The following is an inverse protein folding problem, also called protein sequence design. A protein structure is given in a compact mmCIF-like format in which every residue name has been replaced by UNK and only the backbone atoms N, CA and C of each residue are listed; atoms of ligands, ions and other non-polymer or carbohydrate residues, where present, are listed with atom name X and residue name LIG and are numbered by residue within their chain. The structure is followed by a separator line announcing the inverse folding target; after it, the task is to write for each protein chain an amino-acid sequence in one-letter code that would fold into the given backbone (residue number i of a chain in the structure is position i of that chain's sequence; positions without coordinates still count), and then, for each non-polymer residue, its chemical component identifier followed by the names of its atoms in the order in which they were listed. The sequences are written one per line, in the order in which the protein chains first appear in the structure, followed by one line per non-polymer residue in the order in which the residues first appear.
data_IF_459553467426
#
_entry.id   IF_459553467426
#
_cell.length_a   1.000
_cell.length_b   1.000
_cell.length_c   1.000
_cell.angle_alpha   90.00
_cell.angle_beta   90.00
_cell.angle_gamma   90.00
#
_symmetry.space_group_name_H-M   'P 1'
#
loop_
_entity.id
_entity.type
_entity.pdbx_description
1 polymer ?
#
# COMPACT_ATOMS: atom_id res chain seq x y z
N UNK A 1 28.02 -41.72 -28.99
CA UNK A 1 27.27 -41.15 -28.19
C UNK A 1 27.04 -39.47 -27.87
N UNK A 2 26.99 -38.43 -28.28
CA UNK A 2 26.68 -37.32 -27.69
C UNK A 2 25.74 -36.56 -27.14
N UNK A 3 25.50 -36.07 -26.00
CA UNK A 3 24.29 -35.47 -25.27
C UNK A 3 24.93 -33.90 -25.30
N UNK A 4 24.19 -33.62 -26.41
CA UNK A 4 23.85 -31.75 -26.78
C UNK A 4 23.18 -31.28 -25.58
N UNK A 5 23.62 -30.56 -24.23
CA UNK A 5 23.26 -29.65 -23.41
C UNK A 5 22.19 -28.83 -24.13
N UNK A 6 21.56 -28.53 -24.68
CA UNK A 6 20.68 -27.13 -24.89
C UNK A 6 20.14 -26.70 -23.86
N UNK A 7 21.16 -25.53 -24.19
CA UNK A 7 20.86 -24.32 -22.66
C UNK A 7 19.61 -23.67 -23.50
N UNK A 8 18.69 -23.60 -22.23
CA UNK A 8 17.46 -23.05 -22.68
C UNK A 8 17.92 -21.63 -22.77
N UNK A 9 17.70 -21.02 -23.48
CA UNK A 9 18.06 -19.35 -23.80
C UNK A 9 17.01 -18.92 -22.82
N UNK A 10 16.88 -18.13 -21.57
CA UNK A 10 15.69 -17.47 -20.69
C UNK A 10 15.71 -16.29 -22.17
N UNK A 11 14.50 -16.38 -22.55
CA UNK A 11 13.93 -15.67 -23.32
C UNK A 11 13.79 -13.90 -22.72
N UNK A 12 14.53 -12.77 -22.59
CA UNK A 12 13.75 -11.65 -21.77
C UNK A 12 12.50 -11.29 -22.18
N UNK A 13 12.02 -11.30 -21.60
CA UNK A 13 10.95 -10.81 -21.47
C UNK A 13 10.62 -9.12 -21.54
N UNK A 14 9.83 -9.27 -22.38
CA UNK A 14 10.09 -7.12 -22.92
C UNK A 14 9.06 -6.80 -21.63
N UNK A 15 9.73 -6.01 -21.24
CA UNK A 15 9.64 -4.64 -20.41
C UNK A 15 8.64 -3.84 -20.65
N UNK A 16 7.03 -3.89 -20.64
CA UNK A 16 6.33 -2.77 -20.70
C UNK A 16 6.54 -2.04 -19.30
N UNK A 17 6.71 -0.52 -20.34
CA UNK A 17 7.04 0.46 -19.99
C UNK A 17 5.91 0.93 -18.99
N UNK A 18 5.81 1.07 -17.45
CA UNK A 18 4.46 1.38 -16.59
C UNK A 18 3.97 2.77 -17.25
N UNK A 19 2.95 3.41 -17.16
CA UNK A 19 2.32 4.42 -17.60
C UNK A 19 2.35 5.02 -16.14
N UNK A 20 3.14 6.56 -15.81
CA UNK A 20 3.11 7.39 -14.92
C UNK A 20 4.16 6.81 -13.39
N UNK A 21 5.31 6.02 -13.57
CA UNK A 21 6.51 5.99 -12.68
C UNK A 21 6.20 6.90 -11.77
N UNK A 22 6.04 7.25 -10.33
CA UNK A 22 6.54 7.87 -9.16
C UNK A 22 8.18 8.34 -9.42
N UNK A 23 8.44 9.82 -9.20
CA UNK A 23 9.71 10.39 -8.87
C UNK A 23 10.53 9.38 -7.80
N UNK A 24 9.73 8.71 -6.44
CA UNK A 24 10.36 8.31 -5.94
C UNK A 24 10.10 7.13 -5.82
N UNK A 25 10.22 6.16 -7.14
CA UNK A 25 10.57 5.01 -7.06
C UNK A 25 12.13 4.84 -6.99
N UNK A 26 12.48 3.62 -6.68
CA UNK A 26 14.18 3.80 -6.49
C UNK A 26 14.99 2.58 -7.48
N UNK A 27 13.73 1.57 -7.85
CA UNK A 27 14.16 0.60 -9.27
C UNK A 27 13.58 1.26 -10.14
N UNK A 28 13.98 0.76 -11.41
CA UNK A 28 13.55 0.89 -12.82
C UNK A 28 12.28 -0.16 -12.63
N UNK A 29 11.40 0.28 -14.01
CA UNK A 29 10.02 -0.39 -14.44
C UNK A 29 10.85 -1.93 -14.79
N UNK A 30 10.14 -2.88 -13.90
CA UNK A 30 10.52 -4.20 -14.03
C UNK A 30 11.90 -4.81 -13.10
N UNK A 31 12.38 -3.83 -12.09
CA UNK A 31 12.98 -4.17 -10.98
C UNK A 31 11.84 -3.92 -9.85
N UNK A 32 12.78 -3.53 -8.84
CA UNK A 32 11.90 -3.76 -7.48
C UNK A 32 12.94 -3.73 -6.45
N UNK A 33 13.14 -2.83 -5.31
CA UNK A 33 14.16 -3.20 -4.28
C UNK A 33 14.45 -3.98 -3.79
N UNK A 34 15.39 -4.29 -2.79
CA UNK A 34 15.46 -5.15 -2.24
C UNK A 34 16.68 -4.50 -1.27
N UNK A 35 16.68 -4.67 0.04
CA UNK A 35 16.89 -3.56 1.27
C UNK A 35 18.15 -4.50 1.48
N UNK A 36 19.30 -3.83 2.31
CA UNK A 36 20.71 -4.42 2.75
C UNK A 36 20.14 -5.82 4.02
N UNK A 37 20.87 -6.57 3.29
CA UNK A 37 20.54 -8.20 3.95
C UNK A 37 22.16 -8.72 4.36
N UNK A 38 22.24 -9.79 4.89
CA UNK A 38 23.00 -10.57 5.33
C UNK A 38 23.56 -11.69 4.12
N UNK A 39 24.76 -11.62 3.04
CA UNK A 39 25.16 -12.50 2.18
C UNK A 39 25.89 -13.79 3.06
N UNK A 40 25.36 -15.07 2.56
CA UNK A 40 26.47 -16.27 3.29
C UNK A 40 27.10 -16.31 1.57
N UNK A 41 28.08 -16.42 2.20
CA UNK A 41 29.47 -16.78 1.06
C UNK A 41 29.88 -18.28 1.29
N UNK A 42 29.64 -18.98 0.56
CA UNK A 42 30.05 -20.39 0.89
C UNK A 42 31.20 -20.71 0.53
N UNK A 43 31.70 -21.86 1.20
CA UNK A 43 33.24 -22.24 1.26
C UNK A 43 33.84 -22.19 -0.21
N UNK A 44 35.16 -21.84 -0.36
CA UNK A 44 35.78 -21.85 -1.19
C UNK A 44 37.13 -22.15 -1.13
N UNK A 45 38.06 -22.27 -2.32
CA UNK A 45 39.51 -22.26 -1.78
C UNK A 45 40.40 -21.14 -1.32
N UNK A 46 39.79 -19.85 -1.58
CA UNK A 46 39.73 -18.70 -0.89
C UNK A 46 39.57 -18.44 0.35
N UNK A 47 38.43 -18.75 0.87
CA UNK A 47 37.77 -18.32 1.84
C UNK A 47 37.03 -20.09 2.94
N UNK A 48 38.13 -21.16 3.13
CA UNK A 48 37.43 -22.35 3.27
C UNK A 48 36.67 -22.61 4.08
N UNK A 49 36.20 -21.94 5.31
CA UNK A 49 35.43 -21.93 6.26
C UNK A 49 34.03 -21.15 5.65
N UNK A 50 33.41 -20.67 4.79
CA UNK A 50 32.57 -19.53 4.26
C UNK A 50 32.79 -18.11 4.87
N UNK A 51 31.44 -17.59 4.68
CA UNK A 51 31.56 -16.24 5.50
C UNK A 51 29.89 -15.63 5.49
N UNK A 52 29.73 -14.95 6.32
CA UNK A 52 28.34 -14.10 6.41
C UNK A 52 29.26 -12.26 5.97
N UNK A 53 28.51 -12.21 4.81
CA UNK A 53 28.73 -10.36 4.62
C UNK A 53 27.49 -9.77 4.51
N UNK A 54 27.53 -8.35 3.94
CA UNK A 54 27.04 -7.67 4.09
C UNK A 54 26.54 -7.39 2.58
N UNK A 55 24.98 -7.19 1.92
CA UNK A 55 24.94 -7.19 0.53
C UNK A 55 24.03 -6.01 0.92
N UNK A 56 24.38 -4.51 0.30
CA UNK A 56 24.15 -3.27 0.18
C UNK A 56 22.80 -3.57 -0.28
N UNK A 57 21.86 -2.46 -0.19
CA UNK A 57 20.65 -2.40 -0.68
C UNK A 57 20.90 -2.23 -2.61
N UNK A 58 19.58 -3.28 -3.48
CA UNK A 58 20.37 -2.88 -4.54
C UNK A 58 18.67 -3.32 -5.23
N UNK A 59 18.66 -3.05 -6.86
CA UNK A 59 17.71 -3.16 -7.78
C UNK A 59 17.67 -4.56 -7.97
N UNK A 60 16.58 -5.20 -8.18
CA UNK A 60 16.70 -6.82 -8.31
C UNK A 60 15.42 -7.03 -9.54
N UNK A 61 15.65 -8.33 -10.53
CA UNK A 61 14.59 -8.06 -11.27
C UNK A 61 13.21 -8.59 -11.03
N UNK A 62 12.12 -8.19 -11.65
CA UNK A 62 11.37 -8.66 -10.86
C UNK A 62 10.81 -9.67 -12.06
N UNK A 63 10.53 -10.72 -11.94
CA UNK A 63 10.19 -12.13 -12.39
C UNK A 63 9.71 -12.15 -13.65
N UNK A 64 7.98 -10.79 -13.57
CA UNK A 64 7.30 -10.81 -14.61
C UNK A 64 7.60 -9.21 -15.52
N UNK A 65 8.27 -8.91 -15.17
CA UNK A 65 8.79 -7.57 -15.88
C UNK A 65 7.53 -6.42 -15.66
N UNK A 66 6.82 -6.51 -14.83
CA UNK A 66 5.76 -5.45 -14.76
C UNK A 66 5.69 -4.72 -13.66
N UNK A 67 5.56 -3.52 -13.74
CA UNK A 67 5.44 -2.54 -12.39
C UNK A 67 5.01 -2.77 -11.08
N UNK A 68 5.87 -3.40 -10.22
CA UNK A 68 5.08 -3.62 -8.83
C UNK A 68 6.45 -3.09 -8.14
N UNK A 69 5.27 -2.71 -6.72
CA UNK A 69 5.44 -2.26 -4.95
C UNK A 69 5.87 -3.29 -5.03
N UNK A 70 7.02 -3.49 -3.63
CA UNK A 70 7.72 -4.65 -3.03
C UNK A 70 7.98 -4.10 -1.26
N UNK A 71 7.88 -4.22 -0.28
CA UNK A 71 7.45 -4.08 0.78
C UNK A 71 8.73 -3.14 1.33
N UNK A 72 10.02 -3.74 0.94
CA UNK A 72 11.13 -3.23 0.51
C UNK A 72 11.24 -1.50 0.29
N UNK A 73 11.02 -1.10 -0.63
CA UNK A 73 10.64 -0.49 -1.72
C UNK A 73 10.04 0.58 -0.97
N UNK A 74 8.60 0.19 -0.93
CA UNK A 74 7.58 0.62 0.21
C UNK A 74 8.34 1.42 1.17
N UNK A 75 9.09 0.68 2.31
CA UNK A 75 9.62 1.34 3.44
C UNK A 75 11.02 2.50 2.99
N UNK A 76 11.39 2.27 2.37
CA UNK A 76 12.50 2.90 1.77
C UNK A 76 11.92 4.35 1.04
N UNK A 77 11.00 4.18 0.56
CA UNK A 77 10.18 5.04 0.41
C UNK A 77 9.95 6.31 1.12
N UNK A 78 9.27 5.61 1.96
CA UNK A 78 8.64 6.38 3.13
C UNK A 78 9.74 6.97 3.91
N UNK A 79 11.02 5.95 4.02
CA UNK A 79 12.00 6.50 4.77
C UNK A 79 12.99 7.90 4.48
N UNK A 80 12.98 8.35 3.09
CA UNK A 80 13.79 8.88 2.33
C UNK A 80 12.44 10.14 2.17
N UNK A 81 11.75 10.23 1.93
CA UNK A 81 10.97 10.88 1.55
C UNK A 81 9.68 11.74 2.54
N UNK A 82 9.40 10.90 3.11
CA UNK A 82 7.59 11.07 4.25
C UNK A 82 8.27 12.67 4.86
N UNK A 83 9.57 12.22 5.78
CA UNK A 83 9.35 13.17 6.84
C UNK A 83 9.32 14.75 6.50
N UNK A 84 9.72 15.29 4.75
CA UNK A 84 10.23 16.52 4.32
C UNK A 84 8.40 16.80 3.88
N UNK A 85 7.50 15.88 3.91
CA UNK A 85 6.44 16.53 3.39
C UNK A 85 5.74 17.87 4.32
N UNK A 86 5.19 18.73 3.49
CA UNK A 86 4.92 20.14 4.11
C UNK A 86 3.14 19.70 4.51
N UNK A 87 2.68 19.12 3.25
CA UNK A 87 0.90 19.10 3.72
C UNK A 87 0.72 17.81 4.45
N UNK A 88 0.58 17.49 5.96
CA UNK A 88 0.21 16.83 6.33
C UNK A 88 -1.20 16.88 7.27
N UNK A 89 -2.15 15.75 7.25
CA UNK A 89 -3.06 15.62 8.15
C UNK A 89 -3.38 16.32 9.12
N UNK A 90 -4.15 16.65 9.68
CA UNK A 90 -4.20 17.54 11.05
C UNK A 90 -4.32 16.50 12.36
N UNK A 91 -3.18 17.06 12.77
CA UNK A 91 -2.34 16.36 14.00
C UNK A 91 -3.46 16.47 15.14
N UNK A 92 -4.75 17.06 15.54
CA UNK A 92 -5.86 16.91 16.22
C UNK A 92 -6.14 15.43 16.90
N UNK A 93 -5.98 15.36 18.27
CA UNK A 93 -5.98 14.12 18.64
C UNK A 93 -7.27 14.21 18.99
N UNK A 94 -7.72 12.00 18.27
CA UNK A 94 -9.09 11.60 17.83
C UNK A 94 -9.35 11.70 19.02
N UNK A 95 -9.18 11.15 20.06
CA UNK A 95 -9.43 10.46 20.98
C UNK A 95 -9.33 8.91 21.45
N UNK A 96 -7.94 8.57 21.07
CA UNK A 96 -7.32 6.89 20.79
C UNK A 96 -6.49 6.98 21.93
N UNK A 97 -6.21 5.75 22.25
CA UNK A 97 -5.38 5.72 23.91
C UNK A 97 -4.33 5.70 23.37
N UNK A 98 -3.29 6.08 24.35
CA UNK A 98 -1.67 6.74 24.60
C UNK A 98 -0.92 5.69 23.50
N UNK A 99 -1.45 4.45 23.15
CA UNK A 99 -0.40 3.34 22.58
C UNK A 99 -0.91 3.91 20.93
N UNK A 100 -2.18 4.29 20.38
CA UNK A 100 -2.40 4.12 19.28
C UNK A 100 -2.54 5.41 18.55
N UNK A 101 -2.08 6.41 19.14
CA UNK A 101 -2.12 7.91 18.30
C UNK A 101 -1.97 7.81 17.32
N UNK A 102 -3.44 9.08 16.63
CA UNK A 102 -3.27 9.27 14.89
C UNK A 102 -2.02 9.94 14.69
N UNK A 103 -1.64 10.96 15.30
CA UNK A 103 -0.83 11.36 14.96
C UNK A 103 0.88 11.04 14.67
N UNK A 104 1.18 9.84 14.98
CA UNK A 104 2.17 8.89 14.74
C UNK A 104 2.84 8.19 13.36
N UNK A 105 0.82 8.34 12.90
CA UNK A 105 0.99 8.09 11.53
C UNK A 105 1.17 9.24 10.11
N UNK A 106 1.16 10.46 10.97
CA UNK A 106 0.85 11.57 9.73
C UNK A 106 1.79 11.77 8.39
N UNK A 107 2.74 11.60 8.60
CA UNK A 107 4.43 11.09 7.64
C UNK A 107 3.60 10.11 6.97
N UNK A 108 3.18 9.13 7.03
CA UNK A 108 3.20 8.25 6.16
C UNK A 108 1.56 8.38 5.37
N UNK A 109 0.24 8.85 6.50
CA UNK A 109 -0.74 9.21 5.28
C UNK A 109 -0.40 10.26 4.62
N UNK A 110 0.50 11.64 4.43
CA UNK A 110 0.55 12.47 3.82
C UNK A 110 1.58 11.94 2.21
N UNK A 111 2.56 11.04 3.61
CA UNK A 111 3.47 10.02 2.10
C UNK A 111 2.71 9.50 1.11
N UNK A 112 1.97 8.07 1.53
CA UNK A 112 1.44 8.06 0.07
C UNK A 112 0.25 8.55 0.03
N UNK A 113 -0.46 9.32 1.03
CA UNK A 113 -1.74 10.46 -0.22
C UNK A 113 -0.73 10.94 -1.28
N UNK A 114 0.23 11.59 -1.08
CA UNK A 114 0.85 12.09 -2.36
C UNK A 114 1.31 11.18 -3.30
N UNK A 115 2.19 10.29 -2.66
CA UNK A 115 2.39 9.55 -4.25
C UNK A 115 1.31 8.87 -4.79
N UNK A 116 0.10 8.55 -4.19
CA UNK A 116 -0.68 7.94 -5.21
C UNK A 116 -1.91 8.66 -5.69
N UNK A 117 -1.62 10.28 -5.40
CA UNK A 117 -2.66 11.83 -6.20
C UNK A 117 -1.26 11.71 -7.19
N UNK A 118 0.02 11.76 -6.90
CA UNK A 118 0.62 12.17 -8.17
C UNK A 118 0.77 10.62 -9.26
N UNK A 119 0.62 9.91 -8.92
CA UNK A 119 0.26 8.70 -9.69
C UNK A 119 -0.94 8.39 -10.73
N UNK A 120 -2.28 8.66 -10.28
CA UNK A 120 -3.32 8.57 -10.80
C UNK A 120 -3.78 10.05 -11.14
N UNK A 121 -3.35 10.78 -10.90
CA UNK A 121 -3.45 12.27 -11.22
C UNK A 121 -5.47 12.73 -11.01
N UNK A 122 -5.83 12.34 -9.95
CA UNK A 122 -7.82 12.30 -10.22
C UNK A 122 -7.85 14.54 -10.03
N UNK A 123 -9.13 13.98 -11.01
CA UNK A 123 -9.63 15.55 -11.26
C UNK A 123 -9.74 15.98 -9.64
N UNK A 124 -10.13 15.06 -8.68
CA UNK A 124 -9.85 15.77 -7.00
C UNK A 124 -9.00 15.01 -6.42
N UNK A 125 -7.81 15.61 -6.29
CA UNK A 125 -6.75 14.73 -5.31
C UNK A 125 -7.39 14.38 -4.08
N UNK A 126 -6.91 13.14 -3.46
CA UNK A 126 -7.21 12.54 -2.15
C UNK A 126 -6.75 13.27 -0.95
N UNK A 127 -7.46 13.59 -0.15
CA UNK A 127 -7.20 14.68 1.04
C UNK A 127 -6.26 13.59 2.54
N UNK A 128 -5.16 13.99 3.02
CA UNK A 128 -4.71 13.10 3.65
C UNK A 128 -5.44 13.20 5.08
N UNK A 129 -6.65 13.96 5.50
CA UNK A 129 -7.37 13.70 6.27
C UNK A 129 -8.54 12.64 6.27
N UNK A 130 -8.57 12.41 4.62
CA UNK A 130 -9.64 11.52 4.63
C UNK A 130 -9.61 10.44 4.90
N UNK A 131 -7.89 9.68 4.63
CA UNK A 131 -7.03 8.88 4.87
C UNK A 131 -7.01 8.90 6.60
N UNK A 132 -6.64 9.66 6.89
CA UNK A 132 -6.63 10.01 8.59
C UNK A 132 -8.11 9.45 9.38
N UNK A 133 -9.32 9.82 9.09
CA UNK A 133 -10.18 9.57 9.27
C UNK A 133 -10.79 8.01 8.76
N UNK A 134 -10.53 7.47 7.65
CA UNK A 134 -10.64 5.93 7.58
C UNK A 134 -10.06 5.11 8.45
N UNK A 135 -8.72 5.61 8.82
CA UNK A 135 -7.85 4.47 9.61
C UNK A 135 -8.16 4.86 11.06
N UNK A 136 -9.03 5.79 11.79
CA UNK A 136 -9.45 5.99 12.69
C UNK A 136 -11.06 5.19 12.76
N UNK A 137 -11.57 4.73 12.03
CA UNK A 137 -13.13 4.43 11.66
C UNK A 137 -12.68 2.71 11.23
N UNK A 138 -11.88 2.52 10.88
CA UNK A 138 -11.04 1.39 10.51
C UNK A 138 -10.46 0.29 11.69
N UNK A 139 -10.13 0.71 12.37
CA UNK A 139 -8.61 0.05 13.19
C UNK A 139 -8.89 0.85 14.68
N UNK A 140 -9.26 1.98 14.00
CA UNK A 140 -8.46 3.17 15.62
C UNK A 140 -7.51 3.07 15.86
N UNK A 141 -6.37 3.55 14.83
CA UNK A 141 -4.83 3.14 14.73
C UNK A 141 -3.70 2.32 15.76
N UNK A 142 -5.18 0.96 15.51
CA UNK A 142 -3.92 -0.36 15.80
C UNK A 142 -3.57 -0.88 14.46
N UNK A 143 -1.97 -0.75 14.61
CA UNK A 143 -1.40 -1.30 12.95
C UNK A 143 -1.23 -3.23 13.04
N UNK A 144 -2.53 -3.84 14.04
CA UNK A 144 -2.05 -5.40 14.37
C UNK A 144 -3.61 -5.17 14.32
N UNK A 145 -4.51 -4.59 14.59
CA UNK A 145 -5.94 -5.36 14.04
C UNK A 145 -6.09 -5.64 13.00
N UNK A 146 -6.96 -7.21 13.62
CA UNK A 146 -7.38 -7.64 13.07
C UNK A 146 -9.11 -8.21 13.04
N UNK A 147 -9.54 -8.23 11.67
CA UNK A 147 -11.44 -7.64 12.10
C UNK A 147 -11.55 -9.49 12.81
N UNK A 148 -10.61 -10.91 11.95
CA UNK A 148 -11.74 -12.14 12.70
C UNK A 148 -10.44 -12.82 12.14
N UNK A 149 -9.96 -13.85 13.47
CA UNK A 149 -8.92 -14.77 13.82
C UNK A 149 -9.49 -16.27 12.93
N UNK A 150 -10.61 -16.26 12.80
CA UNK A 150 -10.62 -17.58 12.36
C UNK A 150 -11.33 -17.65 10.90
N UNK A 151 -11.49 -16.55 10.20
CA UNK A 151 -11.71 -16.68 8.70
C UNK A 151 -10.06 -16.43 7.76
N UNK A 152 -10.34 -17.07 6.56
CA UNK A 152 -9.58 -17.47 5.73
C UNK A 152 -9.17 -15.62 4.96
N UNK A 153 -9.72 -14.62 5.48
CA UNK A 153 -9.95 -13.60 4.42
C UNK A 153 -9.54 -12.54 5.49
N UNK A 154 -9.52 -12.75 6.69
CA UNK A 154 -9.29 -11.37 7.90
C UNK A 154 -8.62 -10.48 6.95
N UNK A 155 -9.27 -9.09 7.34
CA UNK A 155 -8.82 -7.72 7.16
C UNK A 155 -7.51 -7.66 8.45
N UNK A 156 -6.58 -6.91 7.89
CA UNK A 156 -5.13 -6.64 8.26
C UNK A 156 -4.95 -5.14 8.84
N UNK A 157 -4.31 -4.80 9.92
CA UNK A 157 -3.66 -3.08 9.74
C UNK A 157 -4.22 -2.29 9.90
N UNK A 158 -3.72 -1.07 9.41
CA UNK A 158 -4.53 -0.10 9.97
C UNK A 158 -5.70 0.57 8.99
N UNK A 159 -5.66 0.19 8.03
CA UNK A 159 -6.71 0.27 6.66
C UNK A 159 -7.49 -1.13 6.48
N UNK A 160 -7.54 -2.05 7.11
CA UNK A 160 -8.69 -3.41 7.68
C UNK A 160 -8.30 -4.07 5.49
N UNK A 161 -7.31 -3.71 5.27
CA UNK A 161 -6.45 -4.80 3.93
C UNK A 161 -7.09 -6.34 4.02
N UNK A 162 -7.90 -6.69 3.11
CA UNK A 162 -8.38 -7.63 3.32
C UNK A 162 -7.61 -8.87 2.99
N UNK A 163 -7.74 -9.99 2.97
CA UNK A 163 -6.41 -11.40 2.07
C UNK A 163 -7.03 -11.61 0.83
N UNK A 164 -8.05 -11.08 0.57
CA UNK A 164 -8.62 -11.20 -1.07
C UNK A 164 -7.97 -9.77 -1.16
N UNK A 165 -8.37 -8.61 -1.04
CA UNK A 165 -8.07 -7.54 -1.74
C UNK A 165 -6.13 -7.44 -1.86
N UNK A 166 -5.66 -7.69 -0.82
CA UNK A 166 -3.80 -8.51 -0.92
C UNK A 166 -3.77 -8.84 -2.27
N UNK A 167 -4.28 -9.97 -2.44
CA UNK A 167 -3.93 -10.82 -3.79
C UNK A 167 -4.80 -10.05 -5.24
N UNK A 168 -5.77 -9.20 -5.31
CA UNK A 168 -5.87 -8.64 -5.97
C UNK A 168 -5.46 -7.68 -6.68
N UNK A 169 -4.64 -6.46 -5.41
CA UNK A 169 -3.52 -6.05 -5.74
C UNK A 169 -1.79 -6.43 -6.29
N UNK A 170 -1.87 -7.83 -6.10
CA UNK A 170 -0.62 -8.57 -6.78
C UNK A 170 -1.10 -9.30 -7.85
N UNK A 171 -2.38 -9.35 -8.49
CA UNK A 171 -2.87 -9.75 -9.13
C UNK A 171 -2.63 -9.44 -11.15
N UNK A 172 -1.32 -9.85 -11.30
CA UNK A 172 -1.38 -9.02 -12.54
C UNK A 172 -2.28 -9.35 -14.02
N UNK A 173 -3.12 -10.70 -13.99
CA UNK A 173 -4.39 -11.06 -14.60
C UNK A 173 -5.36 -10.71 -14.41
N UNK A 174 -5.82 -10.10 -12.76
CA UNK A 174 -6.80 -9.56 -12.76
C UNK A 174 -7.37 -8.31 -13.07
N UNK A 175 -8.13 -8.12 -12.27
CA UNK A 175 -8.91 -6.53 -11.91
C UNK A 175 -8.00 -5.01 -12.33
N UNK A 176 -6.70 -5.33 -11.79
CA UNK A 176 -6.02 -4.16 -11.57
C UNK A 176 -5.25 -4.54 -13.19
N UNK A 177 -4.74 -3.21 -14.02
CA UNK A 177 -4.38 -3.12 -14.81
C UNK A 177 -2.82 -2.53 -14.92
N UNK A 178 -2.51 -1.92 -13.82
CA UNK A 178 -0.92 -1.12 -13.50
C UNK A 178 -1.58 -0.87 -11.56
N UNK A 179 0.09 -0.80 -11.66
CA UNK A 179 0.73 -0.14 -10.06
C UNK A 179 -0.18 -1.46 -9.41
N UNK A 180 0.83 -3.06 -9.27
CA UNK A 180 0.66 -3.70 -8.65
C UNK A 180 1.64 -3.32 -7.32
N UNK A 181 1.14 -4.05 -6.34
CA UNK A 181 1.52 -4.28 -5.03
C UNK A 181 1.71 -5.90 -4.85
N UNK A 182 2.75 -6.11 -4.41
CA UNK A 182 3.30 -7.69 -3.80
C UNK A 182 3.70 -7.98 -2.41
N UNK A 183 2.14 -7.85 -1.52
CA UNK A 183 2.74 -8.31 -0.46
C UNK A 183 2.38 -9.38 0.27
N UNK A 184 2.95 -9.49 1.71
CA UNK A 184 2.50 -10.73 2.27
C UNK A 184 1.49 -10.75 2.95
N UNK A 185 0.88 -11.85 4.01
CA UNK A 185 -0.22 -11.33 5.22
C UNK A 185 0.42 -10.27 5.90
N UNK A 186 1.61 -10.74 6.58
CA UNK A 186 2.53 -10.62 7.30
C UNK A 186 3.06 -8.53 7.25
N UNK A 187 3.31 -8.61 6.35
CA UNK A 187 3.96 -7.06 5.39
C UNK A 187 2.64 -6.00 5.65
N UNK A 188 1.22 -6.69 5.75
CA UNK A 188 -0.16 -5.83 6.03
C UNK A 188 0.01 -5.22 7.58
N UNK A 189 0.66 -5.72 8.45
CA UNK A 189 1.30 -5.51 9.89
C UNK A 189 1.91 -3.80 9.71
N UNK A 190 2.96 -3.77 8.23
CA UNK A 190 3.45 -2.66 9.24
C UNK A 190 2.80 -1.80 8.61
N UNK A 191 2.88 -0.32 9.13
CA UNK A 191 2.23 0.67 8.89
C UNK A 191 2.30 1.45 7.24
N UNK A 192 3.10 1.29 7.45
CA UNK A 192 3.46 1.91 6.05
C UNK A 192 3.57 1.02 4.59
N UNK A 193 3.55 -0.65 4.40
CA UNK A 193 3.04 -1.50 3.69
C UNK A 193 1.34 -1.58 3.35
N UNK A 194 0.86 -1.15 4.75
CA UNK A 194 -0.75 -1.26 4.82
C UNK A 194 -1.34 0.22 4.56
N UNK A 195 -0.64 1.56 4.93
CA UNK A 195 -1.39 2.58 4.52
C UNK A 195 -1.16 2.69 2.92
N UNK A 196 -0.34 2.27 2.26
CA UNK A 196 0.52 2.11 0.53
C UNK A 196 -0.70 1.56 0.29
N UNK A 197 -1.09 -0.21 0.62
CA UNK A 197 -1.90 -0.72 0.07
C UNK A 197 -3.54 -0.53 0.10
N UNK A 198 -3.69 0.43 0.94
CA UNK A 198 -5.37 1.03 1.64
C UNK A 198 -5.56 1.73 0.75
N UNK A 199 -4.46 2.84 0.60
CA UNK A 199 -4.95 3.67 -0.39
C UNK A 199 -4.93 3.55 -1.96
N UNK A 200 -4.11 2.52 -2.36
CA UNK A 200 -4.19 1.97 -3.71
C UNK A 200 -5.40 1.33 -3.98
N UNK A 201 -5.98 0.61 -2.96
CA UNK A 201 -6.99 0.06 -3.02
C UNK A 201 -8.52 1.02 -2.99
N UNK A 202 -8.20 1.90 -2.19
CA UNK A 202 -9.18 3.03 -2.07
C UNK A 202 -9.36 3.82 -3.92
N UNK A 203 -8.28 3.78 -4.30
CA UNK A 203 -8.22 4.87 -5.59
C UNK A 203 -9.01 3.46 -6.76
N UNK A 204 -8.43 2.32 -6.50
CA UNK A 204 -9.21 1.59 -7.49
C UNK A 204 -10.97 1.59 -7.19
N UNK A 205 -11.62 1.47 -5.66
CA UNK A 205 -12.95 1.59 -5.06
C UNK A 205 -13.68 2.99 -5.73
N UNK A 206 -13.29 3.93 -5.59
CA UNK A 206 -13.47 5.39 -6.63
C UNK A 206 -13.45 5.04 -7.79
N UNK A 207 -12.45 3.91 -8.61
CA UNK A 207 -12.81 3.71 -10.29
C UNK A 207 -14.39 3.32 -10.17
N UNK A 208 -14.19 1.92 -8.95
CA UNK A 208 -15.45 1.23 -9.65
C UNK A 208 -16.76 1.96 -9.24
N UNK A 209 -16.45 2.83 -8.08
CA UNK A 209 -18.09 3.53 -7.86
C UNK A 209 -18.21 4.21 -8.91
N UNK A 210 -17.10 5.26 -9.79
CA UNK A 210 -17.19 6.16 -10.64
C UNK A 210 -17.86 5.34 -12.06
N UNK A 211 -17.40 4.21 -12.57
CA UNK A 211 -18.07 3.29 -13.26
C UNK A 211 -19.82 2.65 -13.29
N UNK A 212 -19.88 2.58 -11.81
CA UNK A 212 -21.08 2.39 -11.37
C UNK A 212 -21.70 3.54 -11.67
N UNK A 213 -21.37 4.73 -11.34
CA UNK A 213 -22.14 6.58 -11.33
C UNK A 213 -22.81 7.13 -12.40
N UNK A 214 -21.80 6.46 -13.67
CA UNK A 214 -21.47 6.97 -14.81
C UNK A 214 -20.53 8.39 -14.72
N UNK A 215 -20.18 8.56 -13.46
CA UNK A 215 -19.74 10.16 -13.23
C UNK A 215 -18.43 9.75 -12.74
N UNK A 216 -17.63 11.10 -12.22
CA UNK A 216 -16.18 10.96 -11.26
C UNK A 216 -17.51 10.65 -9.95
N UNK A 217 -16.83 9.69 -9.15
CA UNK A 217 -17.28 9.38 -7.81
C UNK A 217 -16.55 10.68 -6.87
N UNK A 218 -17.18 10.65 -5.71
CA UNK A 218 -16.36 11.45 -5.19
C UNK A 218 -15.28 10.81 -3.66
N UNK A 219 -14.63 10.84 -3.27
CA UNK A 219 -13.93 10.03 -2.23
C UNK A 219 -14.73 9.76 -1.09
N UNK A 220 -16.29 10.39 -0.57
CA UNK A 220 -17.13 9.51 0.22
C UNK A 220 -18.00 8.43 -0.27
N UNK A 221 -18.18 8.45 -1.51
CA UNK A 221 -18.37 7.60 -2.12
C UNK A 221 -17.20 6.53 -2.43
N UNK A 222 -16.54 6.71 -2.69
CA UNK A 222 -14.88 5.51 -2.55
C UNK A 222 -15.41 5.03 -0.98
N UNK A 223 -15.25 5.71 -0.16
CA UNK A 223 -14.93 5.43 1.13
C UNK A 223 -16.30 4.25 1.49
N UNK A 224 -17.66 4.40 1.44
CA UNK A 224 -18.64 3.62 1.28
C UNK A 224 -18.41 2.17 0.30
N UNK A 225 -17.67 2.33 -0.74
CA UNK A 225 -17.30 1.12 -1.36
C UNK A 225 -16.12 0.35 -0.97
N UNK A 226 -15.55 1.30 -0.37
CA UNK A 226 -14.39 0.60 0.49
C UNK A 226 -14.81 -0.21 1.84
N UNK A 227 -15.48 0.43 2.54
CA UNK A 227 -16.16 -0.25 3.53
C UNK A 227 -17.29 -1.16 3.03
N UNK A 228 -17.75 -1.49 2.20
CA UNK A 228 -18.36 -2.35 1.51
C UNK A 228 -20.08 -2.14 2.07
N UNK A 229 -20.63 -0.95 2.18
CA UNK A 229 -21.53 -0.89 2.49
C UNK A 229 -22.82 -1.38 1.48
N UNK A 230 -22.39 -1.37 0.70
CA UNK A 230 -23.39 -2.42 -0.58
C UNK A 230 -23.84 -4.13 -0.22
N UNK A 231 -22.85 -4.29 0.36
CA UNK A 231 -23.34 -5.93 1.02
C UNK A 231 -23.24 -6.19 2.18
N UNK A 232 -23.41 -4.79 2.92
CA UNK A 232 -24.50 -5.14 4.56
C UNK A 232 -25.55 -4.39 5.02
N UNK A 233 -26.10 -4.98 5.94
CA UNK A 233 -27.56 -4.19 6.43
C UNK A 233 -27.39 -2.52 6.01
N UNK A 234 -28.63 -2.06 6.09
CA UNK A 234 -28.31 -0.89 6.09
C UNK A 234 -28.13 -0.02 7.13
N UNK A 235 -28.81 -0.48 8.53
CA UNK A 235 -28.13 0.25 9.81
C UNK A 235 -26.47 -0.32 10.27
N UNK A 236 -25.90 -1.39 9.54
CA UNK A 236 -24.40 -1.31 9.74
C UNK A 236 -23.93 -0.14 8.86
N UNK A 237 -24.30 -0.37 7.41
CA UNK A 237 -23.90 0.99 6.14
C UNK A 237 -23.92 2.29 7.30
N UNK A 238 -25.47 2.51 7.66
CA UNK A 238 -25.86 4.14 8.69
C UNK A 238 -24.48 3.99 9.31
N UNK A 239 -24.42 3.25 10.55
CA UNK A 239 -22.48 3.49 11.45
C UNK A 239 -21.76 3.29 11.05
N UNK A 240 -21.30 2.90 9.82
CA UNK A 240 -19.81 2.87 9.21
C UNK A 240 -19.42 4.04 8.83
N UNK A 241 -21.00 4.86 8.20
CA UNK A 241 -19.99 5.97 7.57
C UNK A 241 -20.62 6.95 8.71
N UNK A 242 -21.23 6.98 9.99
CA UNK A 242 -21.28 7.82 10.66
C UNK A 242 -20.03 8.16 11.58
N UNK A 243 -19.66 7.45 11.96
CA UNK A 243 -18.24 6.76 12.94
C UNK A 243 -17.34 7.24 11.46
N UNK A 244 -16.94 6.99 10.49
CA UNK A 244 -16.12 7.98 9.24
C UNK A 244 -16.20 9.53 9.17
N UNK A 245 -17.40 10.07 9.37
CA UNK A 245 -17.97 11.07 9.72
C UNK A 245 -17.40 11.82 10.52
N UNK A 246 -17.70 11.54 11.87
CA UNK A 246 -17.07 12.06 13.16
C UNK A 246 -16.00 12.11 12.75
N UNK A 247 -15.09 11.42 12.56
CA UNK A 247 -13.85 11.59 12.82
C UNK A 247 -13.52 12.76 11.88
N UNK A 248 -13.91 12.47 10.42
CA UNK A 248 -13.62 13.38 9.50
C UNK A 248 -13.96 15.03 9.98
N UNK A 249 -15.27 15.62 10.60
CA UNK A 249 -15.83 16.42 10.99
C UNK A 249 -14.46 16.97 11.79
N UNK A 250 -14.14 16.17 12.93
CA UNK A 250 -13.30 16.53 13.99
C UNK A 250 -11.69 17.19 12.75
N UNK A 251 -11.49 16.32 12.32
CA UNK A 251 -10.37 16.87 11.39
C UNK A 251 -10.24 18.68 10.61
N UNK A 252 -11.66 18.43 10.07
CA UNK A 252 -12.26 19.85 9.52
C UNK A 252 -11.85 20.96 9.99
N UNK A 253 -11.63 21.14 11.52
CA UNK A 253 -12.20 22.21 12.63
C UNK A 253 -10.27 22.38 11.89
N UNK A 254 -9.28 22.24 11.24
CA UNK A 254 -8.28 22.33 11.76
C UNK A 254 -7.76 23.29 10.46
N UNK A 255 -8.73 23.02 9.51
CA UNK A 255 -8.72 24.21 7.94
C UNK A 255 -9.54 25.26 8.38
N UNK A 256 -10.12 25.71 9.67
CA UNK A 256 -10.93 26.80 10.14
C UNK A 256 -10.24 27.23 10.97
N UNK A 257 -8.98 27.61 11.32
CA UNK A 257 -7.68 27.91 12.07
C UNK A 257 -6.47 28.62 10.75
#
# INVERSE_FOLDING_TARGET
MSRETRMKKTAKKKVTKPKNTHPWRLCPPGEHWRRTHPLKIPPSKKNPAGSVTTRHGHCVLNPTGKDQLYPDEIQEIGEQNFSKIKEKPCSIDLGFTKKYKGSQYDDLIAGWTKYWNDVFKPETPLDPNVVKALIASESGFDPKRLANKKNKDSARGLLQVTNNTRKILADEKGELKDHYLTLTREDLNDPSNNICAGIRWLFRKRAIASALLKRTATWEEAIAEFKGIRTTTKARAKELIERFNEYLEKLKKCESL
#
